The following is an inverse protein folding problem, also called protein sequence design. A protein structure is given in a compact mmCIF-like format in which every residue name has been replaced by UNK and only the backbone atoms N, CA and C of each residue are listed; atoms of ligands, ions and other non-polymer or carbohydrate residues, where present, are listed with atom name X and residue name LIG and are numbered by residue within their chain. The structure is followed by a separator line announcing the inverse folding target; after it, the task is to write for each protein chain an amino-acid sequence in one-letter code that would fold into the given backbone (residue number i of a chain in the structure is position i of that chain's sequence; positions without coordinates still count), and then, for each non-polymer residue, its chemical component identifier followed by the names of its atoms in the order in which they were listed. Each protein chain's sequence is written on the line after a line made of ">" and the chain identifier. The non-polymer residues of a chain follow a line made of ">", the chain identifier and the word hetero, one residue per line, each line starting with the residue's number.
data_IF_160816937128
#
_entry.id   IF_160816937128
#
_cell.length_a   1.000
_cell.length_b   1.000
_cell.length_c   1.000
_cell.angle_alpha   90.00
_cell.angle_beta   90.00
_cell.angle_gamma   90.00
#
_symmetry.space_group_name_H-M   'P 1'
#
loop_
_entity.id
_entity.type
_entity.pdbx_description
1 polymer ?
#
# COMPACT_ATOMS: atom_id res chain seq x y z
N UNK A 1 -11.49 15.89 18.43
CA UNK A 1 -11.52 14.23 18.25
C UNK A 1 -12.04 13.93 16.83
N UNK A 2 -12.16 13.14 16.18
CA UNK A 2 -12.86 12.86 14.73
C UNK A 2 -14.18 12.86 14.73
N UNK A 3 -14.61 12.76 15.72
CA UNK A 3 -16.78 12.70 15.69
C UNK A 3 -16.75 14.23 16.20
N UNK A 4 -15.84 15.36 16.39
CA UNK A 4 -16.27 16.65 16.15
C UNK A 4 -16.22 17.70 14.60
N UNK A 5 -15.72 16.71 13.62
CA UNK A 5 -15.78 17.37 11.78
C UNK A 5 -16.35 16.48 11.94
N UNK A 6 -17.61 16.70 10.50
CA UNK A 6 -18.18 15.77 9.47
C UNK A 6 -17.47 15.35 8.71
N UNK A 7 -16.46 15.83 8.09
CA UNK A 7 -15.37 15.85 7.39
C UNK A 7 -14.37 14.80 7.45
N UNK A 8 -14.07 14.70 8.91
CA UNK A 8 -13.18 14.04 9.64
C UNK A 8 -13.74 12.64 9.79
N UNK A 9 -14.78 12.66 10.01
CA UNK A 9 -15.63 11.86 10.34
C UNK A 9 -16.77 10.92 9.47
N UNK A 10 -16.36 10.95 8.09
CA UNK A 10 -16.85 10.86 6.86
C UNK A 10 -15.64 9.91 6.29
N UNK A 11 -14.60 10.61 6.07
CA UNK A 11 -13.25 10.06 5.91
C UNK A 11 -13.07 9.29 6.74
N UNK A 12 -12.81 9.02 8.02
CA UNK A 12 -13.20 8.01 9.08
C UNK A 12 -13.34 7.04 8.61
N UNK A 13 -14.91 6.92 8.07
CA UNK A 13 -15.77 5.94 7.63
C UNK A 13 -15.22 5.35 6.59
N UNK A 14 -15.03 5.78 6.02
CA UNK A 14 -14.26 5.49 4.34
C UNK A 14 -12.91 4.84 4.41
N UNK A 15 -12.32 4.84 5.52
CA UNK A 15 -11.21 4.49 5.88
C UNK A 15 -11.05 3.03 6.66
N UNK A 16 -12.44 3.14 7.25
CA UNK A 16 -12.88 1.70 7.93
C UNK A 16 -12.96 0.93 6.88
N UNK A 17 -14.03 1.05 5.44
CA UNK A 17 -14.59 0.30 4.47
C UNK A 17 -12.75 0.00 3.99
N UNK A 18 -11.85 0.93 3.75
CA UNK A 18 -10.34 0.22 3.20
C UNK A 18 -10.29 -0.59 4.00
N UNK A 19 -10.04 -0.55 5.28
CA UNK A 19 -9.50 -1.47 6.65
C UNK A 19 -10.27 -2.81 5.91
N UNK A 20 -11.87 -2.82 5.63
CA UNK A 20 -12.27 -3.86 5.10
C UNK A 20 -11.98 -4.50 4.40
N UNK A 21 -11.67 -4.20 3.10
CA UNK A 21 -11.24 -4.41 1.99
C UNK A 21 -10.60 -5.62 1.75
N UNK A 22 -9.36 -5.05 2.31
CA UNK A 22 -7.81 -6.21 2.60
C UNK A 22 -8.19 -6.69 3.28
N UNK A 23 -9.42 -7.01 4.33
CA UNK A 23 -9.26 -7.83 5.17
C UNK A 23 -9.04 -9.33 4.87
N UNK A 24 -9.30 -9.78 3.92
CA UNK A 24 -9.02 -10.90 3.72
C UNK A 24 -7.89 -11.48 3.72
N UNK A 25 -6.36 -10.72 2.97
CA UNK A 25 -5.05 -11.00 2.96
C UNK A 25 -4.99 -10.48 4.53
N UNK A 26 -4.96 -9.40 5.05
CA UNK A 26 -5.08 -9.84 6.55
C UNK A 26 -5.09 -10.82 7.29
N UNK A 27 -6.07 -11.47 7.54
CA UNK A 27 -6.32 -12.85 7.99
C UNK A 27 -5.18 -13.68 6.87
N UNK A 28 -4.87 -13.70 6.67
CA UNK A 28 -4.08 -14.75 5.79
C UNK A 28 -2.36 -14.62 6.41
N UNK A 29 -2.12 -13.09 6.62
CA UNK A 29 -0.91 -12.55 6.99
C UNK A 29 -0.78 -13.00 8.35
N UNK A 30 -1.54 -12.96 9.22
CA UNK A 30 -1.99 -13.05 10.69
C UNK A 30 -1.45 -14.43 11.07
N UNK A 31 -2.58 -15.56 9.96
CA UNK A 31 -2.14 -16.79 10.15
C UNK A 31 -0.69 -17.15 9.53
N UNK A 32 -0.21 -16.69 8.67
CA UNK A 32 1.20 -16.84 8.02
C UNK A 32 2.30 -16.29 9.87
N UNK A 33 1.74 -15.01 10.21
CA UNK A 33 2.99 -14.40 11.08
C UNK A 33 2.93 -15.62 12.48
N UNK A 34 1.33 -16.38 12.93
CA UNK A 34 1.77 -17.36 13.91
C UNK A 34 2.32 -18.83 13.60
N UNK A 35 2.56 -19.14 12.29
CA UNK A 35 3.56 -20.20 11.87
C UNK A 35 4.24 -20.32 11.33
N UNK A 36 5.37 -18.78 11.28
CA UNK A 36 6.46 -18.68 10.81
C UNK A 36 7.27 -17.42 11.50
N UNK A 37 6.52 -16.37 12.23
CA UNK A 37 7.18 -15.21 13.18
C UNK A 37 7.34 -14.54 11.99
N UNK A 38 7.28 -14.40 10.29
CA UNK A 38 7.22 -13.37 9.28
C UNK A 38 5.75 -12.03 10.41
N UNK A 39 6.76 -10.45 10.26
CA UNK A 39 5.40 -9.75 10.27
C UNK A 39 4.22 -9.23 9.23
N UNK A 40 3.36 -8.59 9.57
CA UNK A 40 2.00 -8.50 8.72
C UNK A 40 2.47 -7.15 8.03
N UNK A 41 3.58 -6.38 8.41
CA UNK A 41 4.28 -5.06 7.74
C UNK A 41 5.69 -5.39 8.13
N UNK A 42 6.15 -5.46 6.40
CA UNK A 42 7.45 -5.90 6.30
C UNK A 42 8.11 -4.64 6.10
N UNK A 43 9.65 -4.46 6.56
CA UNK A 43 10.49 -4.17 5.90
C UNK A 43 11.31 -4.55 3.65
N UNK A 44 11.48 -3.83 3.25
CA UNK A 44 11.68 -4.35 1.57
C UNK A 44 12.97 -5.79 1.69
N UNK A 45 13.99 -5.42 2.57
CA UNK A 45 14.82 -5.98 2.39
C UNK A 45 14.84 -7.32 2.66
N UNK A 46 13.79 -7.94 3.58
CA UNK A 46 13.29 -9.23 3.33
C UNK A 46 12.77 -10.03 2.64
N UNK A 47 12.52 -9.10 1.26
CA UNK A 47 11.73 -10.00 0.11
C UNK A 47 12.91 -9.13 -1.20
N UNK A 48 13.91 -8.43 -0.76
CA UNK A 48 14.41 -7.62 -2.05
C UNK A 48 15.72 -7.84 -1.43
N UNK A 49 16.70 -8.88 -1.15
CA UNK A 49 17.70 -8.64 -0.08
C UNK A 49 18.97 -8.49 -1.26
N UNK A 50 18.73 -8.11 -2.71
CA UNK A 50 20.10 -8.00 -3.41
C UNK A 50 19.78 -6.94 -3.89
N UNK A 51 18.81 -5.97 -3.47
CA UNK A 51 18.54 -4.35 -3.94
C UNK A 51 19.02 -3.43 -2.87
N UNK A 52 20.17 -3.10 -2.73
CA UNK A 52 20.92 -2.40 -1.92
C UNK A 52 19.92 -1.29 -1.68
N UNK A 53 19.46 -0.44 -3.19
CA UNK A 53 18.69 0.60 -2.50
C UNK A 53 17.15 0.35 -1.64
N UNK A 54 16.81 -0.65 -1.56
CA UNK A 54 16.01 -0.76 -0.20
C UNK A 54 16.53 -1.03 0.86
N UNK A 55 17.73 -0.89 1.34
CA UNK A 55 18.73 -0.78 2.68
C UNK A 55 18.60 0.55 3.52
N UNK A 56 18.53 1.85 2.35
CA UNK A 56 18.34 3.03 2.75
C UNK A 56 17.07 3.49 3.21
N UNK A 57 16.19 2.78 2.63
CA UNK A 57 14.51 2.62 3.38
C UNK A 57 14.38 2.55 4.96
N UNK A 58 14.14 3.28 5.50
CA UNK A 58 13.28 3.20 6.57
C UNK A 58 12.05 3.33 7.22
N UNK A 59 11.51 4.71 7.38
CA UNK A 59 9.75 5.02 7.56
C UNK A 59 9.44 5.57 6.20
N UNK A 60 9.94 5.76 5.15
CA UNK A 60 8.92 6.12 3.70
C UNK A 60 8.36 5.39 3.34
N UNK A 61 8.52 4.14 3.63
CA UNK A 61 7.88 3.32 2.62
C UNK A 61 7.96 1.57 3.40
N UNK A 62 6.72 0.67 3.43
CA UNK A 62 6.92 -1.07 3.66
C UNK A 62 6.40 -1.44 2.89
N UNK A 63 5.98 -3.38 3.07
CA UNK A 63 5.42 -4.06 2.46
C UNK A 63 4.08 -4.82 3.71
N UNK A 64 3.16 -4.72 3.04
CA UNK A 64 2.24 -5.16 3.70
C UNK A 64 2.15 -6.74 3.23
N UNK A 65 2.56 -7.37 3.81
CA UNK A 65 3.24 -9.51 3.14
C UNK A 65 4.30 -9.37 2.20
N UNK A 66 3.42 -9.54 1.02
CA UNK A 66 4.01 -9.50 -0.12
C UNK A 66 3.61 -8.72 -1.41
N UNK A 67 2.33 -8.78 -1.05
CA UNK A 67 1.45 -8.24 -2.23
C UNK A 67 0.98 -6.94 -2.39
N UNK A 68 1.41 -6.26 -1.01
CA UNK A 68 1.23 -4.13 -1.00
C UNK A 68 2.07 -3.89 -0.67
N UNK A 69 2.55 -2.81 -1.49
CA UNK A 69 3.47 -1.53 -1.51
C UNK A 69 2.66 -0.29 -0.81
N UNK A 70 3.07 0.14 0.76
CA UNK A 70 2.24 1.09 1.14
C UNK A 70 3.68 2.42 1.30
N UNK A 71 3.34 3.41 0.58
CA UNK A 71 4.64 4.80 1.23
C UNK A 71 3.51 6.29 1.54
N UNK A 72 3.27 6.43 2.97
CA UNK A 72 2.31 7.16 3.54
C UNK A 72 3.04 8.51 3.44
N UNK A 73 1.84 9.47 3.51
CA UNK A 73 2.12 10.55 3.23
C UNK A 73 2.44 11.24 5.23
N UNK A 74 3.68 11.59 5.47
CA UNK A 74 4.30 11.91 6.83
C UNK A 74 4.05 13.37 6.88
N UNK A 75 4.05 14.46 6.24
CA UNK A 75 4.38 15.95 6.51
C UNK A 75 3.46 16.53 5.91
N UNK A 76 2.57 17.64 6.93
CA UNK A 76 1.74 18.26 6.41
C UNK A 76 1.59 18.98 5.71
N UNK A 77 0.69 19.23 4.82
CA UNK A 77 0.55 20.20 3.54
C UNK A 77 0.75 19.37 2.28
N UNK A 78 1.65 18.07 2.72
CA UNK A 78 2.22 17.61 1.51
C UNK A 78 1.12 16.49 0.47
N UNK A 79 0.96 16.58 -0.97
CA UNK A 79 0.10 15.75 -1.64
C UNK A 79 0.72 15.12 -2.35
N UNK A 80 2.37 14.57 -2.45
CA UNK A 80 3.06 14.05 -3.49
C UNK A 80 4.05 12.96 -2.50
N UNK A 81 4.15 11.74 -2.81
CA UNK A 81 5.30 11.42 -2.08
C UNK A 81 6.21 10.75 -3.11
N UNK A 82 7.71 10.48 -2.79
CA UNK A 82 8.52 9.43 -3.70
C UNK A 82 8.42 8.58 -3.30
N UNK A 83 8.46 7.33 -3.68
CA UNK A 83 8.70 5.78 -3.52
C UNK A 83 9.60 4.84 -4.40
N UNK A 84 9.93 4.09 -3.90
CA UNK A 84 11.10 3.35 -4.30
C UNK A 84 10.30 1.97 -4.53
N UNK A 85 9.85 1.59 -5.97
CA UNK A 85 9.05 0.52 -6.72
C UNK A 85 10.54 -0.24 -6.92
N UNK A 86 10.93 -1.78 -6.13
CA UNK A 86 11.51 -2.76 -6.47
C UNK A 86 11.23 -3.60 -7.82
N UNK A 87 12.16 -3.83 -8.54
CA UNK A 87 12.16 -4.64 -9.82
C UNK A 87 10.97 -5.62 -10.46
N UNK A 88 9.97 -4.89 -11.06
CA UNK A 88 8.68 -5.63 -11.18
C UNK A 88 7.95 -4.87 -11.72
N UNK A 89 6.41 -4.86 -12.26
CA UNK A 89 5.91 -3.57 -12.38
C UNK A 89 4.82 -3.67 -11.62
N UNK A 90 4.36 -2.10 -10.89
CA UNK A 90 3.28 -2.20 -9.53
C UNK A 90 2.24 -1.53 -10.16
N UNK A 91 1.00 -2.11 -9.89
CA UNK A 91 -0.35 -1.01 -10.13
C UNK A 91 -0.37 -0.18 -9.31
N UNK A 92 -0.92 0.98 -9.01
CA UNK A 92 -1.16 2.25 -7.92
C UNK A 92 -2.90 1.83 -8.31
N UNK A 93 -3.32 1.27 -6.64
CA UNK A 93 -3.93 1.28 -6.40
C UNK A 93 -5.55 1.63 -6.85
N UNK A 94 -5.36 3.19 -6.32
CA UNK A 94 -6.33 4.18 -6.67
C UNK A 94 -6.61 4.59 -8.53
N UNK A 95 -5.68 4.98 -8.95
CA UNK A 95 -5.12 5.26 -10.64
C UNK A 95 -5.77 3.72 -11.54
N UNK A 96 -5.18 2.80 -10.86
CA UNK A 96 -5.04 1.56 -11.88
C UNK A 96 -3.77 1.72 -12.77
N UNK A 97 -3.18 2.76 -12.75
CA UNK A 97 -2.01 3.38 -13.31
C UNK A 97 -0.75 2.32 -13.25
N UNK A 98 0.22 1.80 -14.34
CA UNK A 98 1.05 1.06 -13.97
C UNK A 98 2.31 1.97 -14.01
N UNK A 99 3.73 1.22 -12.76
CA UNK A 99 4.58 2.13 -12.58
C UNK A 99 5.58 0.79 -12.61
N UNK A 100 7.04 1.46 -12.32
CA UNK A 100 7.66 0.45 -12.67
C UNK A 100 8.55 -0.42 -13.38
N UNK A 101 9.87 -1.32 -13.49
CA UNK A 101 10.78 -1.59 -14.23
C UNK A 101 10.79 -3.12 -14.35
N UNK A 102 10.54 -3.98 -14.95
CA UNK A 102 11.06 -5.44 -14.84
C UNK A 102 12.19 -5.73 -14.43
N UNK A 103 13.42 -4.86 -14.51
CA UNK A 103 14.95 -5.25 -14.73
C UNK A 103 15.61 -4.68 -13.39
N UNK A 104 14.81 -3.73 -13.40
CA UNK A 104 15.55 -2.68 -11.93
C UNK A 104 14.73 -2.23 -10.95
N UNK A 105 14.50 -1.97 -9.76
CA UNK A 105 14.14 -0.80 -9.24
C UNK A 105 14.09 0.72 -9.44
N UNK A 106 13.26 1.29 -9.25
CA UNK A 106 12.98 2.68 -10.25
C UNK A 106 12.36 3.72 -8.64
N UNK A 107 12.74 4.73 -8.71
CA UNK A 107 11.83 5.88 -7.65
C UNK A 107 10.94 6.49 -8.68
N UNK A 108 9.86 6.42 -8.08
CA UNK A 108 9.07 7.62 -8.86
C UNK A 108 7.94 8.43 -7.82
N UNK A 109 7.44 9.77 -8.10
CA UNK A 109 6.94 10.47 -7.46
C UNK A 109 5.42 10.17 -8.08
N UNK A 110 4.48 10.67 -7.10
CA UNK A 110 3.03 9.88 -6.96
C UNK A 110 2.32 10.72 -5.93
N UNK A 111 1.29 10.96 -6.71
CA UNK A 111 0.49 11.92 -5.81
C UNK A 111 -0.21 11.17 -4.73
N UNK A 112 -0.54 11.93 -3.71
CA UNK A 112 -1.11 11.51 -2.56
C UNK A 112 -2.42 12.22 -1.95
N UNK A 113 -3.32 12.87 -2.15
CA UNK A 113 -3.93 13.79 -1.81
C UNK A 113 -4.83 12.99 -0.79
N UNK A 114 -5.53 13.78 0.36
CA UNK A 114 -5.94 13.32 0.99
C UNK A 114 -7.04 12.07 1.18
N UNK A 115 -6.86 10.87 1.75
CA UNK A 115 -7.84 9.88 1.04
C UNK A 115 -7.31 8.62 0.20
N UNK A 116 -5.78 9.07 -0.78
CA UNK A 116 -5.45 7.87 -1.58
C UNK A 116 -4.12 8.42 -1.40
N UNK A 117 -3.48 7.32 0.16
CA UNK A 117 -1.78 7.36 0.02
C UNK A 117 -1.63 6.49 -0.87
N UNK A 118 -0.04 6.72 -1.22
CA UNK A 118 0.41 5.82 -2.43
C UNK A 118 0.04 4.04 -1.92
N UNK A 119 0.01 3.58 -2.69
CA UNK A 119 -0.40 2.36 -2.31
C UNK A 119 -0.39 1.32 -3.89
N UNK A 120 0.54 0.18 -3.65
CA UNK A 120 0.23 -0.60 -4.73
C UNK A 120 0.60 -1.91 -4.46
N UNK A 121 -0.22 -2.74 -5.54
CA UNK A 121 0.22 -4.11 -5.84
C UNK A 121 1.32 -4.55 -7.27
N UNK A 122 1.62 -5.28 -7.40
CA UNK A 122 2.32 -6.12 -7.95
C UNK A 122 1.46 -6.70 -9.29
N UNK A 123 1.49 -6.36 -10.66
CA UNK A 123 0.70 -6.29 -11.88
C UNK A 123 0.69 -7.79 -11.61
N UNK A 124 -0.38 -8.40 -11.91
CA UNK A 124 -0.78 -10.03 -11.69
C UNK A 124 -1.00 -10.58 -10.36
N UNK A 125 -0.99 -9.58 -9.26
CA UNK A 125 -1.47 -10.26 -7.82
C UNK A 125 -3.12 -10.40 -7.94
N UNK A 126 -3.59 -11.73 -7.79
CA UNK A 126 -4.89 -12.00 -7.17
C UNK A 126 -4.97 -10.81 -6.19
N UNK A 127 -3.98 -10.95 -5.30
CA UNK A 127 -4.54 -10.08 -3.60
C UNK A 127 -4.69 -8.85 -4.44
N UNK A 128 -3.84 -7.85 -4.90
CA UNK A 128 -3.95 -6.82 -5.36
C UNK A 128 -5.67 -6.76 -6.41
N UNK A 129 -5.72 -7.55 -7.02
CA UNK A 129 -7.30 -7.48 -7.76
C UNK A 129 -8.49 -7.56 -6.77
N UNK A 130 -8.22 -8.58 -6.20
CA UNK A 130 -9.29 -8.49 -5.12
C UNK A 130 -9.56 -7.33 -4.08
N UNK A 131 -8.75 -7.03 -3.76
CA UNK A 131 -8.43 -5.45 -2.50
C UNK A 131 -9.42 -4.52 -3.93
N UNK A 132 -8.95 -4.32 -5.02
CA UNK A 132 -9.49 -3.54 -5.74
C UNK A 132 -11.22 -3.79 -6.41
N UNK A 133 -11.20 -4.56 -6.15
CA UNK A 133 -12.76 -5.28 -6.45
C UNK A 133 -13.69 -4.86 -5.13
N UNK A 134 -13.17 -5.34 -3.78
CA UNK A 134 -13.68 -5.13 -2.67
C UNK A 134 -14.01 -3.36 -2.10
N UNK A 135 -12.63 -2.66 -2.62
CA UNK A 135 -12.90 -0.88 -2.28
C UNK A 135 -13.86 -0.68 -3.27
N UNK A 136 -14.35 -1.34 -4.47
CA UNK A 136 -15.45 -0.95 -5.46
C UNK A 136 -16.78 -1.29 -4.83
N UNK A 137 -16.96 -2.71 -4.27
CA UNK A 137 -18.00 -3.42 -3.77
C UNK A 137 -18.31 -2.40 -2.52
N UNK A 138 -16.85 -2.19 -1.67
CA UNK A 138 -17.56 -1.17 -0.51
C UNK A 138 -17.69 0.05 -0.71
N UNK A 139 -17.96 0.53 -1.83
CA UNK A 139 -18.41 2.31 -2.55
C UNK A 139 -17.14 2.89 -2.15
N UNK A 140 -15.92 2.96 -1.88
CA UNK A 140 -15.01 3.28 -2.05
C UNK A 140 -14.26 4.33 -3.27
N UNK A 141 -14.41 3.21 -3.86
CA UNK A 141 -13.58 3.68 -5.33
C UNK A 141 -15.35 3.28 -6.23
N UNK A 142 -15.26 4.08 -7.39
CA UNK A 142 -16.04 4.02 -8.65
C UNK A 142 -15.36 2.49 -9.68
#
# INVERSE_FOLDING_TARGET
>A
QFYTNEATLLHFARFANVYRAWGFYRRALVAEASLTGLPVVRHLFIHYPHDEAVYDISYQQFLVGTELLVAPVLDPQTTSVSVYLPAGEWVHVWTGQTYGDTTTGVTVTIDAPLGMPAVFYPVGSAVGAQFVQNLVELGVMD
#
